data_IF_914157180276
#
_entry.id   IF_914157180276
#
_cell.length_a   1.000
_cell.length_b   1.000
_cell.length_c   1.000
_cell.angle_alpha   90.00
_cell.angle_beta   90.00
_cell.angle_gamma   90.00
#
_symmetry.space_group_name_H-M   'P 1'
#
loop_
_entity.id
_entity.type
_entity.pdbx_description
1 polymer ?
#
# COMPACT_ATOMS: atom_id res chain seq x y z
N UNK A 1 -13.33 15.94 55.83
CA UNK A 1 -12.59 16.94 55.32
C UNK A 1 -11.46 17.62 54.09
N UNK A 2 -10.53 16.59 54.69
CA UNK A 2 -9.35 16.55 53.57
C UNK A 2 -9.55 16.09 52.10
N UNK A 3 -10.94 14.85 52.19
CA UNK A 3 -11.54 14.37 50.26
C UNK A 3 -11.50 15.65 50.06
N UNK A 4 -12.21 16.49 49.85
CA UNK A 4 -13.26 17.64 49.27
C UNK A 4 -12.33 18.72 48.53
N UNK A 5 -11.62 19.05 49.27
CA UNK A 5 -10.26 19.50 48.92
C UNK A 5 -9.66 19.29 47.69
N UNK A 6 -8.89 17.89 48.01
CA UNK A 6 -8.44 16.94 47.04
C UNK A 6 -8.84 16.39 45.45
N UNK A 7 -10.15 16.47 45.68
CA UNK A 7 -10.97 16.76 44.39
C UNK A 7 -11.23 17.67 43.69
N UNK A 8 -11.38 18.79 44.55
CA UNK A 8 -11.98 20.35 43.54
C UNK A 8 -10.50 20.55 43.03
N UNK A 9 -8.93 20.58 43.71
CA UNK A 9 -7.85 20.81 43.12
C UNK A 9 -7.53 19.70 41.95
N UNK A 10 -8.48 18.34 41.94
CA UNK A 10 -7.99 17.59 40.75
C UNK A 10 -8.77 18.05 39.32
N UNK A 11 -9.99 18.10 39.83
CA UNK A 11 -10.81 19.01 39.26
C UNK A 11 -10.35 20.12 38.08
N UNK A 12 -10.27 21.19 38.88
CA UNK A 12 -9.06 22.24 38.58
C UNK A 12 -8.16 22.37 37.60
N UNK A 13 -6.93 20.94 37.55
CA UNK A 13 -6.03 20.78 37.35
C UNK A 13 -6.59 20.07 36.17
N UNK A 14 -7.03 19.13 35.65
CA UNK A 14 -7.92 18.47 34.83
C UNK A 14 -8.31 20.44 33.52
N UNK A 15 -9.36 21.13 33.95
CA UNK A 15 -9.14 22.04 33.20
C UNK A 15 -8.44 23.06 32.46
N UNK A 16 -7.45 23.11 33.56
CA UNK A 16 -6.20 24.30 33.12
C UNK A 16 -5.36 23.27 32.31
N UNK A 17 -5.00 21.90 32.31
CA UNK A 17 -4.73 21.27 31.42
C UNK A 17 -5.30 21.03 30.09
N UNK A 18 -6.36 20.95 30.14
CA UNK A 18 -7.46 20.99 28.73
C UNK A 18 -8.00 22.24 27.97
N UNK A 19 -6.99 23.09 28.98
CA UNK A 19 -7.33 24.44 28.26
C UNK A 19 -5.82 25.23 27.84
N UNK A 20 -4.83 24.28 28.53
CA UNK A 20 -3.36 25.02 28.08
C UNK A 20 -2.98 25.92 29.24
N UNK A 21 -3.82 26.17 29.62
CA UNK A 21 -3.08 27.08 31.18
C UNK A 21 -2.12 26.26 32.02
N UNK A 22 -2.24 25.15 32.00
CA UNK A 22 -0.86 24.04 32.74
C UNK A 22 -0.50 22.95 31.83
N UNK A 23 0.88 22.73 31.89
CA UNK A 23 1.59 21.10 31.43
C UNK A 23 0.64 20.60 31.35
N UNK A 24 1.01 19.87 30.11
CA UNK A 24 0.37 18.09 30.48
C UNK A 24 1.01 17.20 30.57
N UNK A 25 0.64 16.29 30.04
CA UNK A 25 1.24 14.70 30.26
C UNK A 25 3.27 15.02 29.28
N UNK A 26 3.00 15.50 28.26
CA UNK A 26 4.01 16.07 27.52
C UNK A 26 4.97 17.03 27.84
N UNK A 27 4.31 17.91 28.94
CA UNK A 27 5.38 18.83 29.54
C UNK A 27 5.17 20.17 29.07
N UNK A 28 4.27 20.08 27.65
CA UNK A 28 3.75 21.27 27.07
C UNK A 28 2.52 21.81 27.62
N UNK A 29 2.18 23.29 27.60
CA UNK A 29 1.02 24.00 27.99
C UNK A 29 0.33 24.18 26.94
N UNK A 30 -0.08 23.59 26.07
CA UNK A 30 -0.94 23.28 25.09
C UNK A 30 -2.20 23.10 25.02
N UNK A 31 -3.59 23.72 24.64
CA UNK A 31 -4.48 23.58 24.41
C UNK A 31 -5.10 21.89 23.84
N UNK A 32 -6.02 20.84 24.20
CA UNK A 32 -6.38 19.62 23.22
C UNK A 32 -6.81 20.52 22.14
N UNK A 33 -7.38 21.35 21.67
CA UNK A 33 -7.42 21.49 20.13
C UNK A 33 -6.37 22.16 19.79
N UNK A 34 -5.13 22.44 20.32
CA UNK A 34 -3.76 22.64 19.09
C UNK A 34 -3.27 21.41 19.28
N UNK A 35 -3.34 20.81 19.81
CA UNK A 35 -2.48 19.16 20.24
C UNK A 35 -3.00 18.43 19.01
N UNK A 36 -4.55 18.38 18.93
CA UNK A 36 -5.46 17.62 18.03
C UNK A 36 -5.07 18.23 16.36
N UNK A 37 -4.93 19.80 16.31
CA UNK A 37 -3.92 20.21 15.31
C UNK A 37 -2.38 19.60 14.46
N UNK A 38 -1.85 19.72 15.68
CA UNK A 38 -0.63 19.38 15.60
C UNK A 38 -0.42 17.47 15.15
N UNK A 39 -1.63 16.81 15.91
CA UNK A 39 -1.74 15.08 15.52
C UNK A 39 -2.54 15.02 14.05
N UNK A 40 -2.65 16.27 12.66
CA UNK A 40 -3.36 16.33 11.75
C UNK A 40 -4.64 15.25 11.83
N UNK A 41 -5.22 16.09 12.77
CA UNK A 41 -6.95 15.75 12.66
C UNK A 41 -7.46 16.14 11.76
N UNK A 42 -8.88 15.13 11.09
CA UNK A 42 -9.62 15.69 10.31
C UNK A 42 -10.18 16.90 10.77
N UNK A 43 -11.20 17.90 10.04
CA UNK A 43 -11.56 19.32 10.00
C UNK A 43 -13.20 18.54 10.81
N UNK A 44 -13.40 17.79 10.31
CA UNK A 44 -15.04 16.67 10.66
C UNK A 44 -14.41 16.44 12.01
N UNK A 45 -13.53 15.55 12.50
CA UNK A 45 -13.11 14.84 13.71
C UNK A 45 -12.65 16.16 15.13
N UNK A 46 -11.59 17.21 14.66
CA UNK A 46 -11.76 18.91 15.27
C UNK A 46 -12.83 18.94 15.92
N UNK A 47 -13.97 19.44 14.49
CA UNK A 47 -15.47 19.64 14.94
C UNK A 47 -15.99 19.40 15.94
N UNK A 48 -16.44 18.18 16.18
CA UNK A 48 -16.74 17.45 17.44
C UNK A 48 -16.30 17.35 18.52
N UNK A 49 -14.70 17.11 18.52
CA UNK A 49 -13.98 17.64 19.42
C UNK A 49 -14.18 19.12 20.51
N UNK A 50 -14.08 20.00 19.56
CA UNK A 50 -14.39 21.54 19.20
C UNK A 50 -15.46 21.92 20.46
N UNK A 51 -16.39 21.49 19.50
CA UNK A 51 -17.86 21.29 20.38
C UNK A 51 -18.36 20.71 21.19
N UNK A 52 -17.83 19.39 21.80
CA UNK A 52 -17.56 19.09 22.86
C UNK A 52 -17.36 19.30 24.23
N UNK A 53 -16.27 20.11 23.92
CA UNK A 53 -15.02 21.42 24.71
C UNK A 53 -16.18 22.27 24.88
N UNK A 54 -16.67 23.17 23.71
CA UNK A 54 -17.45 24.19 24.45
C UNK A 54 -18.46 23.84 25.41
N UNK A 55 -19.72 22.57 25.05
CA UNK A 55 -20.73 21.86 25.88
C UNK A 55 -19.86 21.58 26.83
N UNK A 56 -18.53 21.14 27.24
CA UNK A 56 -18.01 20.68 28.65
C UNK A 56 -18.09 22.30 29.25
N UNK A 57 -17.26 22.99 28.73
CA UNK A 57 -16.81 24.40 29.27
C UNK A 57 -18.44 25.24 30.36
N UNK A 58 -19.54 24.74 29.76
CA UNK A 58 -21.07 25.12 29.56
C UNK A 58 -21.11 24.72 31.05
N UNK A 59 -21.23 23.49 31.47
CA UNK A 59 -21.15 22.04 32.29
C UNK A 59 -20.56 22.05 33.64
N UNK A 60 -19.74 22.47 32.86
CA UNK A 60 -18.13 22.70 34.25
C UNK A 60 -18.69 24.12 35.25
N UNK A 61 -19.26 25.23 34.94
CA UNK A 61 -19.99 26.38 35.15
C UNK A 61 -21.24 25.39 36.84
N UNK A 62 -21.51 24.27 36.15
CA UNK A 62 -22.65 23.94 36.99
C UNK A 62 -22.04 22.88 38.18
N UNK A 63 -20.88 22.53 37.65
CA UNK A 63 -19.76 21.58 38.59
C UNK A 63 -18.85 22.41 39.98
N UNK A 64 -18.98 23.39 39.40
CA UNK A 64 -18.44 24.13 40.08
C UNK A 64 -19.37 24.96 41.21
N UNK A 65 -20.55 25.29 40.65
CA UNK A 65 -21.78 25.82 42.11
C UNK A 65 -22.32 24.68 42.28
N UNK A 66 -22.17 23.33 41.98
CA UNK A 66 -22.55 22.16 43.13
C UNK A 66 -21.43 22.66 43.89
N UNK A 67 -19.99 22.10 43.77
CA UNK A 67 -18.86 22.12 44.54
C UNK A 67 -18.42 23.51 45.68
N UNK A 68 -19.19 24.70 45.21
CA UNK A 68 -19.31 25.08 46.28
C UNK A 68 -20.25 25.20 47.10
N UNK A 69 -21.43 24.83 46.67
CA UNK A 69 -22.62 24.57 47.73
C UNK A 69 -22.05 23.53 48.85
N UNK A 70 -21.21 22.61 48.46
CA UNK A 70 -20.81 21.63 48.83
C UNK A 70 -19.74 22.19 50.37
N UNK A 71 -19.43 22.87 49.88
CA UNK A 71 -18.47 24.13 51.04
C UNK A 71 -19.22 25.32 51.89
N UNK A 72 -20.10 25.25 51.43
CA UNK A 72 -21.14 26.25 52.14
C UNK A 72 -21.77 25.34 52.75
N UNK A 73 -21.65 23.96 53.23
CA UNK A 73 -22.54 23.21 53.83
C UNK A 73 -24.16 22.43 53.10
N UNK A 74 -24.00 23.19 51.90
CA UNK A 74 -25.61 23.07 51.38
C UNK A 74 -25.84 21.97 50.41
N UNK A 75 -25.38 20.70 50.70
CA UNK A 75 -25.61 19.41 49.97
C UNK A 75 -27.00 18.69 49.32
N UNK A 76 -28.00 19.80 49.63
CA UNK A 76 -29.09 19.22 48.55
C UNK A 76 -29.00 20.25 47.85
N UNK A 77 -28.82 21.81 47.90
CA UNK A 77 -28.48 22.12 46.47
C UNK A 77 -27.55 21.35 45.88
N UNK A 78 -26.39 21.14 46.24
CA UNK A 78 -25.37 20.22 45.70
C UNK A 78 -26.19 19.09 44.60
N UNK A 79 -26.63 18.55 45.05
CA UNK A 79 -27.48 17.18 44.87
C UNK A 79 -27.91 17.27 43.40
N UNK A 80 -28.90 18.72 43.98
CA UNK A 80 -30.34 19.20 42.82
C UNK A 80 -29.26 19.47 41.62
N UNK A 81 -28.17 20.29 41.62
CA UNK A 81 -27.54 20.82 40.42
C UNK A 81 -26.61 19.68 39.46
N UNK A 82 -25.94 18.30 40.07
CA UNK A 82 -25.89 17.66 39.52
C UNK A 82 -27.31 16.19 39.18
N UNK A 83 -28.30 15.60 39.80
CA UNK A 83 -29.29 15.46 39.18
C UNK A 83 -29.98 16.26 38.33
N UNK A 84 -30.09 17.45 37.98
CA UNK A 84 -30.94 17.89 37.38
C UNK A 84 -31.10 17.45 36.02
N UNK A 85 -32.20 17.86 34.89
CA UNK A 85 -32.77 17.52 34.03
C UNK A 85 -31.28 18.19 32.55
N UNK A 86 -31.36 19.69 33.52
CA UNK A 86 -29.80 20.44 33.17
C UNK A 86 -29.19 19.75 32.84
N UNK A 87 -27.84 18.96 34.06
CA UNK A 87 -26.93 18.39 33.91
C UNK A 87 -26.90 16.68 32.88
N UNK A 88 -28.07 16.45 33.11
CA UNK A 88 -28.65 15.13 32.43
C UNK A 88 -28.18 15.83 30.45
N UNK A 89 -29.08 16.64 30.54
CA UNK A 89 -29.02 17.24 28.87
C UNK A 89 -28.09 17.01 28.24
N UNK A 90 -27.09 18.14 28.93
CA UNK A 90 -25.76 18.76 28.71
C UNK A 90 -25.00 17.36 28.67
N UNK A 91 -24.72 16.69 29.65
CA UNK A 91 -23.67 15.41 29.67
C UNK A 91 -24.42 15.01 28.36
N UNK A 92 -25.18 14.08 27.95
CA UNK A 92 -26.01 14.11 26.43
C UNK A 92 -25.49 14.44 25.26
N UNK A 93 -25.54 15.39 25.37
CA UNK A 93 -24.85 16.46 24.03
C UNK A 93 -23.65 16.13 24.36
N UNK A 94 -22.55 16.44 25.32
CA UNK A 94 -21.29 15.97 25.36
C UNK A 94 -21.09 14.68 24.58
N UNK A 95 -21.79 13.63 25.01
CA UNK A 95 -21.98 11.98 24.90
C UNK A 95 -21.76 12.11 23.21
N UNK A 96 -23.26 12.55 22.63
CA UNK A 96 -23.28 12.84 21.26
C UNK A 96 -22.01 12.98 20.35
N UNK A 97 -21.18 14.56 20.82
CA UNK A 97 -20.40 14.94 20.47
C UNK A 97 -19.17 14.06 20.23
N UNK A 98 -19.23 13.09 21.18
CA UNK A 98 -18.06 12.14 21.41
C UNK A 98 -18.28 11.44 20.38
N UNK A 99 -19.15 10.74 20.84
CA UNK A 99 -19.66 9.55 19.66
C UNK A 99 -19.72 9.92 17.89
N UNK A 100 -19.88 11.08 18.00
CA UNK A 100 -19.80 11.15 16.25
C UNK A 100 -18.27 11.66 15.94
N UNK A 101 -17.02 12.02 16.96
CA UNK A 101 -15.93 12.04 16.67
C UNK A 101 -15.42 10.47 16.88
N UNK A 102 -15.65 9.32 17.82
CA UNK A 102 -15.01 8.13 17.56
C UNK A 102 -15.27 7.58 16.36
N UNK A 103 -16.78 7.79 15.85
CA UNK A 103 -17.46 7.29 14.44
C UNK A 103 -16.72 7.59 12.92
N UNK A 104 -16.27 8.93 13.24
CA UNK A 104 -15.14 9.79 12.47
C UNK A 104 -13.69 9.50 12.50
N UNK A 105 -13.73 9.06 13.14
CA UNK A 105 -11.68 8.52 13.72
C UNK A 105 -11.88 6.92 13.17
N UNK A 106 -12.68 6.12 13.60
CA UNK A 106 -13.15 4.75 13.30
C UNK A 106 -13.14 5.11 11.58
N UNK A 107 -13.99 5.53 11.19
CA UNK A 107 -14.22 5.62 9.60
C UNK A 107 -12.64 5.75 8.89
N UNK A 108 -12.03 6.87 9.68
CA UNK A 108 -10.38 7.18 9.02
C UNK A 108 -9.47 6.19 8.95
N UNK A 109 -9.60 5.34 10.11
CA UNK A 109 -8.75 4.37 10.63
C UNK A 109 -9.09 2.91 9.70
N UNK A 110 -10.38 2.78 8.81
CA UNK A 110 -10.88 1.71 8.31
C UNK A 110 -10.48 1.98 6.75
N UNK A 111 -10.33 3.20 7.03
CA UNK A 111 -10.15 3.69 5.26
C UNK A 111 -8.67 3.76 4.98
N UNK A 112 -7.71 4.07 5.85
CA UNK A 112 -6.67 3.85 5.77
C UNK A 112 -5.68 2.47 5.73
N UNK A 113 -6.71 1.45 6.46
CA UNK A 113 -6.31 0.11 6.23
C UNK A 113 -6.36 -0.30 5.05
N UNK A 114 -7.94 -0.12 4.10
CA UNK A 114 -8.24 -0.46 3.54
C UNK A 114 -7.64 -0.22 2.27
N UNK A 115 -6.94 1.43 2.34
CA UNK A 115 -6.58 1.90 1.10
C UNK A 115 -4.82 1.43 1.26
N UNK A 116 -4.11 0.77 2.06
CA UNK A 116 -3.04 0.01 2.57
C UNK A 116 -2.97 -1.08 1.40
N UNK A 117 -4.21 -2.15 2.23
CA UNK A 117 -4.76 -2.89 1.68
C UNK A 117 -4.74 -3.13 0.37
N UNK A 118 -5.43 -2.47 -0.32
CA UNK A 118 -5.72 -2.30 -1.79
C UNK A 118 -4.59 -1.93 -2.91
N UNK A 119 -3.65 -1.14 -2.02
CA UNK A 119 -2.03 -0.78 -2.75
C UNK A 119 -1.49 -2.38 -2.43
N UNK A 120 -1.09 -2.45 -1.49
CA UNK A 120 -0.77 -4.21 -1.27
C UNK A 120 -0.87 -5.52 -2.20
N UNK A 121 -2.33 -5.28 -2.47
CA UNK A 121 -2.95 -6.15 -3.39
C UNK A 121 -2.49 -6.05 -5.31
N UNK A 122 -2.55 -4.71 -5.39
CA UNK A 122 -2.18 -4.33 -6.22
C UNK A 122 -0.66 -4.38 -6.94
N UNK A 123 -0.12 -4.12 -6.05
CA UNK A 123 1.51 -4.51 -6.14
C UNK A 123 1.50 -5.70 -6.22
N UNK A 124 1.18 -6.51 -5.41
CA UNK A 124 1.05 -8.57 -5.66
C UNK A 124 0.82 -8.78 -7.26
N UNK A 125 -0.43 -8.71 -7.53
CA UNK A 125 -0.79 -8.50 -8.77
C UNK A 125 0.10 -7.95 -10.20
N UNK A 126 1.22 -6.77 -9.47
CA UNK A 126 1.85 -6.56 -10.53
C UNK A 126 2.71 -7.49 -10.56
N UNK A 127 3.41 -7.99 -9.22
CA UNK A 127 4.65 -8.60 -9.36
C UNK A 127 4.43 -9.90 -10.20
N UNK A 128 2.99 -10.49 -10.02
CA UNK A 128 2.38 -12.13 -10.72
C UNK A 128 2.75 -11.87 -12.06
N UNK A 129 2.08 -10.87 -12.48
CA UNK A 129 1.98 -9.94 -13.82
C UNK A 129 2.73 -10.07 -14.38
N UNK A 130 4.63 -9.12 -13.74
CA UNK A 130 6.15 -9.23 -13.92
C UNK A 130 6.55 -10.74 -14.19
N UNK A 131 6.32 -11.73 -13.44
CA UNK A 131 7.08 -13.49 -13.30
C UNK A 131 6.10 -13.74 -14.74
N UNK A 132 5.00 -13.74 -14.83
CA UNK A 132 4.31 -13.93 -16.00
C UNK A 132 4.94 -13.54 -17.28
N UNK A 133 4.79 -12.50 -17.56
CA UNK A 133 5.50 -11.85 -18.99
C UNK A 133 7.12 -12.37 -18.56
N UNK A 134 7.93 -12.45 -17.72
CA UNK A 134 9.24 -12.50 -18.00
C UNK A 134 9.41 -14.02 -17.96
N UNK A 135 8.40 -15.42 -17.78
CA UNK A 135 8.24 -16.45 -18.32
C UNK A 135 8.39 -16.46 -19.92
N UNK A 136 7.04 -16.02 -20.05
CA UNK A 136 6.79 -15.95 -21.66
C UNK A 136 8.09 -15.11 -22.28
N UNK A 137 8.53 -13.83 -22.01
CA UNK A 137 9.83 -13.73 -22.99
C UNK A 137 11.05 -14.90 -22.83
N UNK A 138 11.20 -15.44 -21.97
CA UNK A 138 12.10 -16.67 -21.67
C UNK A 138 11.22 -17.50 -22.57
N UNK A 139 10.77 -17.91 -22.89
CA UNK A 139 9.88 -19.27 -23.98
C UNK A 139 10.02 -18.95 -25.29
N UNK A 140 9.39 -17.58 -25.82
CA UNK A 140 9.64 -16.72 -26.52
C UNK A 140 11.07 -17.29 -27.06
N UNK A 141 11.98 -16.65 -26.52
CA UNK A 141 13.36 -16.73 -26.71
C UNK A 141 13.86 -17.97 -27.08
N UNK A 142 13.64 -18.67 -26.07
CA UNK A 142 13.81 -20.17 -26.54
C UNK A 142 13.49 -20.82 -27.96
N UNK A 143 11.89 -20.79 -27.67
CA UNK A 143 11.04 -21.03 -28.76
C UNK A 143 12.27 -20.20 -30.26
N UNK A 144 12.52 -19.18 -30.48
CA UNK A 144 13.25 -18.55 -31.63
C UNK A 144 14.62 -19.48 -31.62
N UNK A 145 15.31 -19.31 -30.92
CA UNK A 145 16.25 -20.41 -30.86
C UNK A 145 16.34 -21.46 -31.41
N UNK A 146 15.47 -22.60 -30.63
CA UNK A 146 14.94 -23.92 -31.41
C UNK A 146 14.53 -24.16 -32.70
N UNK A 147 13.86 -22.52 -33.34
CA UNK A 147 12.83 -23.19 -34.49
C UNK A 147 14.20 -22.28 -35.30
N UNK A 148 14.52 -21.50 -35.23
CA UNK A 148 15.68 -20.55 -35.78
C UNK A 148 17.31 -21.24 -36.25
N UNK A 149 17.75 -21.80 -35.12
CA UNK A 149 18.91 -22.03 -34.50
C UNK A 149 19.19 -23.55 -34.73
N UNK A 150 18.92 -24.13 -33.57
CA UNK A 150 19.07 -25.38 -33.36
C UNK A 150 18.12 -26.40 -34.43
N UNK A 151 17.07 -26.44 -34.91
CA UNK A 151 16.31 -26.71 -35.86
C UNK A 151 16.97 -27.17 -37.20
N UNK A 152 17.36 -25.96 -37.90
CA UNK A 152 18.22 -25.35 -39.25
C UNK A 152 19.69 -26.44 -39.36
N UNK A 153 20.24 -26.08 -38.05
CA UNK A 153 21.74 -26.87 -38.00
C UNK A 153 21.72 -28.19 -37.74
N UNK A 154 19.95 -29.04 -37.18
CA UNK A 154 20.60 -30.03 -37.14
C UNK A 154 19.88 -30.81 -38.48
N UNK A 155 19.02 -30.10 -38.98
CA UNK A 155 18.76 -30.45 -40.82
C UNK A 155 20.33 -31.23 -41.67
N UNK A 156 20.68 -29.30 -41.27
CA UNK A 156 22.28 -29.50 -42.09
C UNK A 156 23.05 -30.56 -41.74
N UNK A 157 23.45 -31.11 -40.44
CA UNK A 157 24.13 -32.12 -40.03
C UNK A 157 23.63 -33.20 -40.35
N UNK A 158 22.41 -33.57 -40.41
CA UNK A 158 21.48 -34.78 -41.55
C UNK A 158 21.60 -34.79 -42.79
N UNK A 159 21.43 -33.75 -43.92
CA UNK A 159 21.81 -33.44 -45.23
C UNK A 159 23.12 -34.06 -45.24
N UNK A 160 23.96 -33.51 -44.69
CA UNK A 160 25.32 -33.86 -45.20
C UNK A 160 26.30 -35.24 -44.79
N UNK A 161 25.72 -35.68 -43.81
CA UNK A 161 25.76 -36.87 -43.07
C UNK A 161 25.71 -37.91 -44.59
N UNK A 162 23.97 -37.51 -44.98
CA UNK A 162 23.17 -38.27 -45.89
C UNK A 162 24.25 -38.27 -47.30
N UNK A 163 24.58 -36.75 -47.43
CA UNK A 163 25.45 -36.91 -48.80
C UNK A 163 26.50 -38.16 -48.41
N UNK A 164 27.49 -37.64 -47.17
CA UNK A 164 28.52 -38.50 -47.08
C UNK A 164 28.32 -40.19 -47.51
N UNK A 165 27.10 -40.80 -47.07
CA UNK A 165 26.89 -41.81 -46.79
C UNK A 165 26.25 -42.84 -48.05
N UNK A 166 25.27 -42.03 -48.93
CA UNK A 166 24.90 -42.18 -50.01
C UNK A 166 25.98 -42.04 -51.34
N UNK A 167 26.69 -41.09 -50.79
CA UNK A 167 28.04 -40.20 -52.13
C UNK A 167 27.24 -39.98 -53.46
N UNK A 168 25.77 -39.17 -53.13
CA UNK A 168 24.61 -38.56 -53.71
C UNK A 168 25.14 -36.95 -53.85
N UNK A 169 25.87 -36.26 -54.35
CA UNK A 169 26.34 -34.79 -54.63
C UNK A 169 25.28 -34.30 -54.98
N UNK A 170 23.80 -34.77 -55.20
CA UNK A 170 22.29 -34.07 -55.90
C UNK A 170 22.38 -33.35 -55.04
N UNK A 171 22.04 -33.62 -53.82
CA UNK A 171 21.43 -32.98 -52.64
C UNK A 171 21.84 -31.85 -51.99
N UNK A 172 20.85 -31.11 -52.39
CA UNK A 172 21.43 -29.54 -51.64
C UNK A 172 21.24 -29.06 -49.98
N UNK A 173 22.13 -28.50 -49.24
CA UNK A 173 21.77 -27.93 -48.49
C UNK A 173 20.16 -26.19 -48.62
N UNK A 174 19.60 -25.86 -47.60
CA UNK A 174 18.94 -24.89 -47.23
C UNK A 174 19.67 -23.67 -47.54
N UNK A 175 19.06 -23.04 -48.32
CA UNK A 175 19.94 -21.39 -48.53
C UNK A 175 18.95 -20.54 -47.87
N UNK A 176 19.92 -19.53 -47.79
CA UNK A 176 18.82 -18.34 -47.12
C UNK A 176 19.60 -17.29 -45.97
N UNK A 177 19.29 -16.15 -45.77
CA UNK A 177 19.83 -15.02 -45.34
C UNK A 177 20.64 -14.81 -44.29
N UNK A 178 20.33 -15.64 -43.08
CA UNK A 178 21.13 -15.24 -41.93
C UNK A 178 22.31 -16.14 -42.06
N UNK A 179 23.09 -16.29 -41.20
CA UNK A 179 24.40 -16.66 -41.06
C UNK A 179 24.25 -18.64 -41.30
N UNK A 180 23.15 -19.72 -40.78
CA UNK A 180 22.81 -20.79 -40.88
C UNK A 180 22.69 -20.86 -42.61
N UNK A 181 22.31 -20.38 -42.92
CA UNK A 181 21.76 -20.04 -44.71
C UNK A 181 23.08 -19.61 -45.60
N UNK A 182 23.59 -18.83 -45.02
CA UNK A 182 25.09 -18.17 -45.65
C UNK A 182 25.74 -19.58 -45.34
N UNK A 183 26.03 -20.27 -44.62
CA UNK A 183 26.21 -21.77 -44.74
C UNK A 183 26.53 -22.59 -45.43
N UNK A 184 25.00 -22.91 -45.93
CA UNK A 184 23.84 -23.72 -46.84
C UNK A 184 24.84 -23.13 -48.10
N UNK A 185 24.34 -21.90 -48.65
CA UNK A 185 24.90 -21.08 -49.86
C UNK A 185 26.41 -21.83 -50.08
N UNK A 186 27.68 -21.33 -49.41
CA UNK A 186 28.86 -21.71 -49.49
C UNK A 186 28.90 -23.69 -49.81
N UNK A 187 28.49 -23.92 -49.12
CA UNK A 187 28.61 -25.48 -48.95
C UNK A 187 28.17 -26.03 -50.55
N UNK A 188 26.47 -25.21 -50.42
CA UNK A 188 25.73 -25.47 -52.50
C UNK A 188 27.02 -25.27 -53.12
N UNK A 189 28.02 -24.06 -53.38
CA UNK A 189 29.11 -23.96 -54.02
C UNK A 189 29.80 -24.71 -54.17
N UNK A 190 30.02 -24.70 -53.24
CA UNK A 190 31.12 -26.15 -52.80
C UNK A 190 31.22 -27.56 -53.97
N UNK A 191 29.93 -27.60 -53.29
CA UNK A 191 29.72 -29.21 -54.18
C UNK A 191 29.12 -29.02 -55.45
N UNK A 192 28.76 -28.02 -55.92
CA UNK A 192 28.96 -27.74 -57.48
C UNK A 192 30.33 -27.37 -58.27
N UNK A 193 31.55 -26.76 -57.60
CA UNK A 193 32.83 -27.02 -57.78
C UNK A 193 33.26 -28.31 -58.06
N UNK A 194 32.89 -28.68 -57.13
CA UNK A 194 33.19 -30.52 -57.00
C UNK A 194 33.12 -31.25 -58.08
N UNK A 195 31.59 -31.26 -58.26
CA UNK A 195 30.86 -31.70 -58.95
C UNK A 195 31.07 -31.40 -60.96
N UNK A 196 31.63 -30.40 -60.86
CA UNK A 196 32.32 -30.20 -61.98
C UNK A 196 33.57 -30.55 -62.37
N UNK A 197 34.85 -30.51 -61.58
CA UNK A 197 35.64 -31.53 -61.28
C UNK A 197 35.93 -32.42 -61.60
N UNK A 198 34.69 -33.50 -60.96
CA UNK A 198 34.72 -34.93 -61.21
C UNK A 198 34.22 -34.93 -62.74
N UNK A 199 33.64 -33.99 -62.84
CA UNK A 199 32.94 -34.25 -64.48
C UNK A 199 34.03 -34.09 -65.70
N UNK A 200 34.61 -33.02 -65.65
CA UNK A 200 35.71 -33.02 -66.37
C UNK A 200 36.70 -33.53 -66.42
N UNK A 201 37.14 -34.83 -65.17
CA UNK A 201 37.88 -35.72 -65.34
C UNK A 201 38.06 -36.99 -66.25
N UNK A 202 36.00 -37.57 -65.55
CA UNK A 202 36.01 -38.21 -66.58
C UNK A 202 35.85 -38.07 -67.94
N UNK A 203 35.56 -36.75 -68.42
CA UNK A 203 35.40 -36.30 -69.66
C UNK A 203 36.88 -35.94 -70.54
N UNK A 204 38.01 -36.41 -69.71
CA UNK A 204 39.99 -36.30 -70.04
C UNK A 204 40.48 -37.58 -70.40
#
# INVERSE_FOLDING_TARGET
VVGEQRYKDYYNNILAVRSGKKEGEDGRAISIQQRMKELNFSQEEFGYIAKANELSEILSKLEIESMNAVEMGDKIRAQQLLFSDVYSNQLNKISAEVKKFEIALEKRLLNTVNTLRDEMVAAEYQVFASIIVSIAIILFALSIVITRILRPLSTFVGLIKQIASSNDLTIELPEGKNEIGQVGVAFNLFRHTLIDGVKKFIDA
#
